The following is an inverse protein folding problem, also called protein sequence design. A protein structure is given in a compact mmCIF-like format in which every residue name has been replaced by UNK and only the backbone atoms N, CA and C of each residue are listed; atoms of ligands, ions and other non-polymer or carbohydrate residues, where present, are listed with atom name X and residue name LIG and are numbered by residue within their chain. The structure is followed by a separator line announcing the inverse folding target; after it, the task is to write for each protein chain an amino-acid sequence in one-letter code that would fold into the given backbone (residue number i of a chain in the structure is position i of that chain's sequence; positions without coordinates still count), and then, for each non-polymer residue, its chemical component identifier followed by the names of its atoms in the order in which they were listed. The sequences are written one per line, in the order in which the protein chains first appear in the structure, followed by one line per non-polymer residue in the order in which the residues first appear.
data_IF_266251731997
#
_entry.id   IF_266251731997
#
_cell.length_a   1.000
_cell.length_b   1.000
_cell.length_c   1.000
_cell.angle_alpha   90.00
_cell.angle_beta   90.00
_cell.angle_gamma   90.00
#
_symmetry.space_group_name_H-M   'P 1'
#
loop_
_entity.id
_entity.type
_entity.pdbx_description
1 polymer ?
#
# COMPACT_ATOMS: atom_id res chain seq x y z
N UNK A 1 12.68 -2.87 -25.29
CA UNK A 1 11.43 -3.26 -25.04
C UNK A 1 11.94 -3.74 -23.85
N UNK A 2 11.52 -4.10 -22.51
CA UNK A 2 12.20 -4.97 -21.30
C UNK A 2 11.34 -6.20 -20.86
N UNK A 3 11.63 -7.31 -20.37
CA UNK A 3 11.25 -8.44 -20.72
C UNK A 3 11.01 -8.72 -19.20
N UNK A 4 11.54 -8.54 -17.72
CA UNK A 4 11.37 -8.25 -16.63
C UNK A 4 10.35 -7.48 -16.34
N UNK A 5 9.87 -8.38 -14.83
CA UNK A 5 8.38 -7.47 -14.58
C UNK A 5 8.69 -7.09 -12.87
N UNK A 6 7.99 -6.72 -12.64
CA UNK A 6 7.85 -5.86 -10.95
C UNK A 6 7.45 -6.91 -9.95
N UNK A 7 8.04 -6.67 -8.82
CA UNK A 7 8.32 -7.77 -7.96
C UNK A 7 6.99 -7.86 -7.51
N UNK A 8 5.74 -8.76 -6.65
CA UNK A 8 4.98 -8.32 -6.30
C UNK A 8 4.71 -7.58 -4.84
N UNK A 9 5.19 -7.44 -4.00
CA UNK A 9 5.47 -6.04 -3.70
C UNK A 9 5.20 -4.62 -4.08
N UNK A 10 5.58 -4.45 -4.95
CA UNK A 10 5.27 -3.39 -5.49
C UNK A 10 3.78 -3.64 -6.08
N UNK A 11 3.38 -4.52 -6.95
CA UNK A 11 2.22 -4.57 -7.16
C UNK A 11 1.12 -4.61 -5.97
N UNK A 12 1.10 -5.06 -5.00
CA UNK A 12 0.16 -5.04 -3.62
C UNK A 12 0.64 -3.62 -3.58
N UNK A 13 1.79 -2.97 -3.04
CA UNK A 13 2.23 -1.93 -2.33
C UNK A 13 1.69 -0.69 -3.37
N UNK A 14 1.06 -1.20 -4.53
CA UNK A 14 0.56 0.14 -5.31
C UNK A 14 -0.96 0.42 -4.69
N UNK A 15 -1.43 -1.02 -4.30
CA UNK A 15 -2.98 -0.75 -4.16
C UNK A 15 -3.64 0.10 -4.11
N UNK A 16 -3.25 1.27 -2.85
CA UNK A 16 -3.62 2.59 -2.33
C UNK A 16 -4.04 3.41 -3.41
N UNK A 17 -2.99 3.62 -4.84
CA UNK A 17 -3.25 3.66 -6.10
C UNK A 17 -4.47 3.39 -6.78
N UNK A 18 -4.33 2.08 -7.26
CA UNK A 18 -4.99 1.58 -8.08
C UNK A 18 -6.78 0.92 -7.20
N UNK A 19 -6.73 1.23 -5.89
CA UNK A 19 -8.12 0.85 -5.60
C UNK A 19 -8.68 2.08 -4.60
N UNK A 20 -7.71 2.86 -3.87
CA UNK A 20 -8.16 3.41 -3.24
C UNK A 20 -9.07 4.90 -3.88
N UNK A 21 -8.03 5.37 -4.82
CA UNK A 21 -8.20 6.38 -5.33
C UNK A 21 -8.80 6.22 -6.85
N UNK A 22 -8.90 5.13 -7.34
CA UNK A 22 -10.18 4.61 -8.48
C UNK A 22 -11.45 4.36 -8.34
N UNK A 23 -12.11 3.89 -6.95
CA UNK A 23 -13.26 3.68 -6.91
C UNK A 23 -13.51 4.63 -5.79
N UNK A 24 -15.35 5.43 -6.26
CA UNK A 24 -15.38 6.66 -5.80
C UNK A 24 -16.20 5.92 -4.40
N UNK A 25 -16.48 4.75 -3.67
CA UNK A 25 -16.74 4.61 -2.97
C UNK A 25 -15.63 4.22 -1.53
N UNK A 26 -14.35 5.11 -1.93
CA UNK A 26 -13.51 4.60 -1.04
C UNK A 26 -13.09 5.70 -0.71
N UNK A 27 -12.17 6.18 -0.16
CA UNK A 27 -10.52 7.00 0.49
C UNK A 27 -9.17 6.64 0.40
N UNK A 28 -8.79 7.99 0.12
CA UNK A 28 -7.05 7.82 0.13
C UNK A 28 -6.57 8.94 1.16
N UNK A 29 -6.10 9.21 2.48
CA UNK A 29 -5.83 7.60 2.95
C UNK A 29 -6.93 7.15 3.72
N UNK A 30 -6.77 5.31 4.12
CA UNK A 30 -7.49 4.36 4.54
C UNK A 30 -7.61 4.82 5.66
N UNK A 31 -8.51 4.76 6.83
CA UNK A 31 -8.63 4.95 8.15
C UNK A 31 -7.46 3.83 8.39
N UNK A 32 -7.25 2.76 8.38
CA UNK A 32 -6.64 1.64 9.26
C UNK A 32 -6.20 0.54 8.00
N UNK A 33 -4.97 0.55 8.02
CA UNK A 33 -4.67 -0.98 7.77
C UNK A 33 -4.57 -2.23 8.50
N UNK A 34 -5.04 -3.22 8.23
CA UNK A 34 -5.49 -4.01 9.10
C UNK A 34 -4.31 -5.73 8.45
N UNK A 35 -3.04 -6.39 9.27
CA UNK A 35 -2.38 -7.85 8.74
C UNK A 35 -1.70 -7.92 9.86
N UNK A 36 -1.62 -9.52 9.41
CA UNK A 36 -0.54 -9.70 10.22
C UNK A 36 1.13 -9.03 10.59
N UNK A 37 1.47 -9.33 11.56
CA UNK A 37 2.72 -8.62 12.38
C UNK A 37 4.35 -9.37 11.25
N UNK A 38 3.89 -10.09 10.21
CA UNK A 38 4.81 -10.31 9.51
C UNK A 38 4.63 -9.04 8.62
N UNK A 39 4.17 -8.52 8.25
CA UNK A 39 3.21 -7.15 7.07
C UNK A 39 4.08 -6.32 7.47
N UNK A 40 4.63 -5.93 8.81
CA UNK A 40 5.33 -4.57 8.50
C UNK A 40 6.84 -4.76 8.10
N UNK A 41 7.11 -6.04 7.26
CA UNK A 41 8.12 -5.99 6.39
C UNK A 41 7.85 -6.60 4.75
N UNK A 42 6.46 -6.67 4.55
CA UNK A 42 5.82 -7.12 3.78
C UNK A 42 5.22 -5.42 3.25
N UNK A 43 3.86 -6.10 3.39
CA UNK A 43 2.54 -5.21 2.83
C UNK A 43 2.49 -3.76 3.03
N UNK A 44 2.82 -3.19 4.77
CA UNK A 44 2.84 -2.18 5.20
C UNK A 44 4.20 -1.40 4.40
N UNK A 45 5.41 -2.39 4.51
CA UNK A 45 6.39 -1.53 3.94
C UNK A 45 6.41 -0.86 2.24
N UNK A 46 5.90 -1.46 1.91
CA UNK A 46 5.58 -1.35 0.65
C UNK A 46 4.81 -0.69 -0.28
N UNK A 47 3.37 -0.48 0.87
CA UNK A 47 2.37 0.35 0.29
C UNK A 47 3.38 1.86 1.07
N UNK A 48 3.81 2.08 2.32
CA UNK A 48 3.89 2.97 2.41
C UNK A 48 5.42 4.08 1.81
N UNK A 49 6.25 2.93 1.17
CA UNK A 49 7.32 3.36 0.07
C UNK A 49 6.75 4.08 -0.93
N UNK A 50 5.62 3.01 -1.16
CA UNK A 50 5.22 3.87 -2.90
C UNK A 50 4.26 4.78 -2.71
N UNK A 51 3.59 4.64 -1.69
CA UNK A 51 2.32 6.14 -1.59
C UNK A 51 2.91 7.05 -1.06
N UNK A 52 4.63 7.54 -0.18
CA UNK A 52 5.69 8.68 -0.12
C UNK A 52 5.88 8.76 -1.27
N UNK A 53 6.50 7.87 -1.97
CA UNK A 53 7.37 8.09 -3.23
C UNK A 53 6.63 9.00 -4.43
N UNK A 54 5.36 8.83 -4.69
CA UNK A 54 4.41 8.94 -5.75
C UNK A 54 3.59 10.44 -5.16
N UNK A 55 3.54 10.09 -3.69
CA UNK A 55 2.39 11.72 -3.02
C UNK A 55 2.99 12.33 -1.62
N UNK A 56 3.65 11.67 -1.68
CA UNK A 56 4.68 12.77 0.13
C UNK A 56 3.94 12.15 1.37
N UNK A 57 2.72 11.32 1.21
CA UNK A 57 1.72 11.04 2.38
C UNK A 57 1.78 9.00 2.76
N UNK A 58 1.44 8.88 3.77
CA UNK A 58 1.17 7.74 3.60
C UNK A 58 -0.21 7.14 3.54
N UNK A 59 -0.08 5.58 2.83
CA UNK A 59 -1.67 5.49 2.72
C UNK A 59 -2.86 5.55 3.37
N UNK A 60 -2.55 5.08 4.75
CA UNK A 60 -2.86 4.98 5.70
C UNK A 60 -3.41 5.87 6.64
N UNK A 61 -4.17 5.91 7.93
CA UNK A 61 -4.13 6.98 9.09
C UNK A 61 -3.24 6.46 10.00
N UNK A 62 -3.78 4.64 10.18
CA UNK A 62 -3.20 4.04 11.11
C UNK A 62 -3.14 2.65 10.93
N UNK A 63 -1.99 2.05 11.82
CA UNK A 63 -1.84 0.25 11.55
C UNK A 63 -2.23 -0.38 12.80
N UNK A 64 -2.88 -1.32 12.39
CA UNK A 64 -2.96 -2.36 13.48
C UNK A 64 -2.59 -3.79 12.86
N UNK A 65 -1.45 -3.84 13.80
CA UNK A 65 -1.17 -5.73 13.59
C UNK A 65 -1.78 -6.60 14.82
N UNK A 66 -1.95 -7.65 13.83
CA UNK A 66 -2.32 -8.76 14.73
C UNK A 66 -0.88 -10.19 14.78
N UNK A 67 -1.02 -10.64 16.15
CA UNK A 67 0.22 -11.56 16.20
C UNK A 67 -0.06 -12.45 17.15
#
# INVERSE_FOLDING_TARGET
KENDIMDVWFDSGSSHQAVLLERDDLQRPADLYLEGSDQYRGWFNSSLSTAVAVTGKAPYKGVLSHG
#
